data_IF_650413942545
#
_entry.id   IF_650413942545
#
_cell.length_a   1.000
_cell.length_b   1.000
_cell.length_c   1.000
_cell.angle_alpha   90.00
_cell.angle_beta   90.00
_cell.angle_gamma   90.00
#
_symmetry.space_group_name_H-M   'P 1'
#
loop_
_entity.id
_entity.type
_entity.pdbx_description
1 polymer ?
#
# COMPACT_ATOMS: atom_id res chain seq x y z
N UNK A 1 20.73 14.81 -27.81
CA UNK A 1 19.88 14.46 -28.60
C UNK A 1 19.28 13.24 -27.81
N UNK A 2 19.35 12.19 -27.42
CA UNK A 2 18.76 11.57 -26.99
C UNK A 2 18.71 11.18 -25.67
N UNK A 3 19.95 11.57 -25.21
CA UNK A 3 20.84 10.78 -24.15
C UNK A 3 19.42 10.99 -23.26
N UNK A 4 18.72 12.05 -22.75
CA UNK A 4 17.85 12.01 -21.92
C UNK A 4 16.59 10.81 -21.67
N UNK A 5 16.52 10.92 -22.80
CA UNK A 5 15.18 9.81 -22.99
C UNK A 5 15.90 7.97 -23.02
N UNK A 6 17.44 8.02 -22.70
CA UNK A 6 17.98 7.03 -22.72
C UNK A 6 18.52 6.58 -21.40
N UNK A 7 18.52 7.91 -20.54
CA UNK A 7 18.93 8.12 -19.67
C UNK A 7 17.07 7.25 -18.66
N UNK A 8 16.17 7.80 -18.92
CA UNK A 8 15.22 7.70 -18.64
C UNK A 8 14.93 6.46 -18.71
N UNK A 9 15.03 5.46 -20.22
CA UNK A 9 14.57 4.07 -20.57
C UNK A 9 15.37 3.43 -19.34
N UNK A 10 16.53 3.86 -19.34
CA UNK A 10 17.64 2.82 -18.49
C UNK A 10 17.43 2.70 -16.57
N UNK A 11 16.39 3.83 -16.41
CA UNK A 11 16.07 3.57 -14.84
C UNK A 11 14.57 3.32 -14.85
N UNK A 12 13.80 2.29 -15.27
CA UNK A 12 12.55 2.64 -15.12
C UNK A 12 12.47 1.40 -14.27
N UNK A 13 13.66 0.66 -13.71
CA UNK A 13 13.84 -0.01 -13.13
C UNK A 13 14.18 -0.01 -10.83
N UNK A 14 14.23 1.45 -11.00
CA UNK A 14 14.41 2.25 -9.93
C UNK A 14 12.85 2.62 -9.77
N UNK A 15 12.17 2.91 -9.99
CA UNK A 15 10.65 2.75 -9.37
C UNK A 15 9.49 1.69 -10.08
N UNK A 16 8.78 2.11 -8.94
CA UNK A 16 7.98 0.22 -8.99
C UNK A 16 6.55 0.98 -8.47
N UNK A 17 5.75 0.52 -9.83
CA UNK A 17 4.41 1.32 -9.85
C UNK A 17 3.92 0.40 -8.76
N UNK A 18 2.97 1.08 -7.88
CA UNK A 18 1.78 0.31 -7.21
C UNK A 18 0.56 1.24 -6.92
N UNK A 19 -0.47 -0.02 -6.54
CA UNK A 19 -1.55 0.75 -5.42
C UNK A 19 -1.36 0.05 -4.01
N UNK A 20 -2.48 0.96 -3.36
CA UNK A 20 -2.01 0.77 -2.08
C UNK A 20 -3.37 1.42 -1.40
N UNK A 21 -3.44 0.03 -0.40
CA UNK A 21 -5.78 0.39 0.12
C UNK A 21 -5.19 0.65 1.32
N UNK A 22 -5.90 2.06 1.82
CA UNK A 22 -5.72 2.55 3.07
C UNK A 22 -6.66 2.48 4.13
N UNK A 23 -6.94 1.23 4.87
CA UNK A 23 -7.59 0.63 5.31
C UNK A 23 -8.43 0.95 7.09
N UNK A 24 -9.45 1.36 7.13
CA UNK A 24 -9.83 1.82 8.62
C UNK A 24 -10.95 1.21 9.07
N UNK A 25 -11.01 0.94 10.52
CA UNK A 25 -12.26 0.68 11.04
C UNK A 25 -13.40 1.62 11.43
N UNK A 26 -14.22 1.60 12.24
CA UNK A 26 -14.85 2.82 12.50
C UNK A 26 -13.91 3.02 13.66
N UNK A 27 -13.28 2.58 14.69
CA UNK A 27 -12.46 3.44 15.57
C UNK A 27 -11.69 4.14 15.10
N UNK A 28 -11.53 4.50 13.52
CA UNK A 28 -9.78 4.83 13.47
C UNK A 28 -8.87 4.12 13.51
N UNK A 29 -8.92 2.61 13.52
CA UNK A 29 -7.85 1.84 13.29
C UNK A 29 -7.22 1.52 12.30
N UNK A 30 -6.13 2.07 11.60
CA UNK A 30 -5.43 1.40 10.56
C UNK A 30 -5.00 0.26 10.51
N UNK A 31 -5.65 -0.59 9.21
CA UNK A 31 -4.85 -2.24 9.17
C UNK A 31 -3.74 -2.48 8.07
N UNK A 32 -2.74 -2.88 8.90
CA UNK A 32 -1.42 -3.17 8.31
C UNK A 32 -1.27 -4.95 8.22
N UNK A 33 -0.49 -5.13 6.89
CA UNK A 33 -0.17 -6.83 6.57
C UNK A 33 1.29 -6.58 6.99
N UNK A 34 1.82 -8.21 6.72
CA UNK A 34 3.20 -8.21 6.77
C UNK A 34 3.45 -9.11 6.24
N UNK A 35 4.01 -9.10 4.67
CA UNK A 35 4.21 -10.36 4.00
C UNK A 35 5.24 -11.54 4.79
N UNK A 36 5.06 -12.78 4.36
CA UNK A 36 5.99 -13.68 4.63
C UNK A 36 7.74 -13.33 4.44
N UNK A 37 8.52 -13.90 5.22
CA UNK A 37 9.75 -13.24 4.99
C UNK A 37 10.22 -11.72 4.58
N UNK A 38 9.25 -11.06 5.26
CA UNK A 38 9.43 -9.40 5.31
C UNK A 38 9.56 -9.11 6.73
N UNK A 39 10.11 -7.83 7.34
CA UNK A 39 9.87 -8.08 8.67
C UNK A 39 8.88 -6.62 8.53
N UNK A 40 8.66 -5.79 7.44
CA UNK A 40 7.93 -4.54 7.48
C UNK A 40 6.38 -4.79 7.26
N UNK A 41 5.58 -4.02 8.46
CA UNK A 41 4.58 -3.53 8.32
C UNK A 41 4.02 -2.47 7.36
N UNK A 42 2.76 -2.76 6.44
CA UNK A 42 2.47 -2.37 5.43
C UNK A 42 1.14 -2.11 5.00
N UNK A 43 0.61 -1.28 4.47
CA UNK A 43 -0.75 -1.30 3.63
C UNK A 43 -0.88 -1.97 2.96
N UNK A 44 -2.26 -2.66 2.66
CA UNK A 44 -2.15 -3.74 1.43
C UNK A 44 -1.94 -3.34 -0.01
N UNK A 45 -1.62 -3.55 -0.95
CA UNK A 45 -1.72 -3.52 -1.83
C UNK A 45 -0.60 -4.25 -2.70
N UNK A 46 -0.46 -3.57 -4.54
CA UNK A 46 0.91 -4.28 -4.55
C UNK A 46 0.94 -3.24 -6.16
N UNK A 47 1.55 -4.11 -7.06
CA UNK A 47 2.28 -3.53 -8.11
C UNK A 47 1.10 -3.88 -9.54
N UNK A 48 1.25 -2.93 -10.24
CA UNK A 48 0.14 -2.52 -11.03
C UNK A 48 0.57 -3.86 -12.74
N UNK A 49 -0.13 -4.86 -12.78
CA UNK A 49 0.25 -5.62 -13.57
C UNK A 49 0.20 -5.17 -15.21
N UNK A 50 0.87 -5.23 -16.02
CA UNK A 50 0.47 -4.78 -17.44
C UNK A 50 -0.77 -5.22 -17.74
N UNK A 51 -1.37 -4.26 -18.44
CA UNK A 51 -2.76 -4.16 -19.09
C UNK A 51 -4.27 -4.48 -17.82
N UNK A 52 -3.28 -4.12 -16.62
CA UNK A 52 -4.45 -3.58 -15.45
C UNK A 52 -4.64 -2.10 -15.39
N UNK A 53 -6.12 -1.39 -15.09
CA UNK A 53 -5.93 -0.43 -14.65
C UNK A 53 -5.73 -0.37 -13.16
N UNK A 54 -5.60 0.80 -12.43
CA UNK A 54 -5.22 1.14 -10.89
C UNK A 54 -6.27 -0.05 -10.29
N UNK A 55 -7.50 0.67 -10.48
CA UNK A 55 -8.65 0.04 -9.70
C UNK A 55 -8.98 -1.56 -10.07
N UNK A 56 -8.22 -2.31 -11.42
CA UNK A 56 -8.26 -3.23 -11.38
C UNK A 56 -7.38 -4.21 -10.68
N UNK A 57 -6.26 -3.05 -10.56
CA UNK A 57 -4.72 -3.65 -9.37
C UNK A 57 -5.33 -4.52 -8.16
N UNK A 58 -6.19 -2.92 -7.69
CA UNK A 58 -6.76 -2.54 -6.11
C UNK A 58 -7.64 -3.95 -5.97
N UNK A 59 -8.34 -4.40 -6.89
CA UNK A 59 -9.49 -5.58 -6.46
C UNK A 59 -9.11 -6.42 -6.50
N UNK A 60 -7.89 -6.59 -7.38
CA UNK A 60 -6.96 -8.12 -7.03
C UNK A 60 -6.24 -8.03 -6.03
N UNK A 61 -5.43 -7.08 -5.32
CA UNK A 61 -4.91 -7.04 -4.07
C UNK A 61 -5.72 -7.13 -2.66
N UNK A 62 -6.56 -6.62 -2.86
CA UNK A 62 -7.64 -6.54 -1.42
C UNK A 62 -8.14 -7.73 -1.90
N UNK A 63 -8.60 -8.93 -2.65
CA UNK A 63 -9.19 -10.25 -2.65
C UNK A 63 -7.78 -11.15 -2.61
N UNK A 64 -6.85 -10.97 -2.82
CA UNK A 64 -5.33 -12.14 -2.61
C UNK A 64 -4.81 -11.81 -1.98
N UNK A 65 -4.92 -10.62 -0.99
CA UNK A 65 -4.16 -10.13 0.46
C UNK A 65 -5.42 -10.37 1.74
N UNK A 66 -6.15 -9.77 1.87
CA UNK A 66 -7.55 -9.95 2.69
C UNK A 66 -8.80 -10.84 2.20
N UNK A 67 -8.91 -11.61 1.15
CA UNK A 67 -10.39 -12.34 1.03
C UNK A 67 -11.15 -11.38 0.80
N UNK A 68 -10.99 -9.75 0.66
CA UNK A 68 -12.51 -9.45 0.46
C UNK A 68 -12.99 -8.62 -0.72
N UNK A 69 -13.94 -8.54 -1.06
CA UNK A 69 -14.60 -7.97 -2.50
C UNK A 69 -14.30 -6.46 -2.41
N UNK A 70 -13.87 -5.61 -3.65
CA UNK A 70 -13.70 -4.51 -3.71
C UNK A 70 -15.13 -3.68 -4.10
N UNK A 71 -15.71 -2.55 -3.06
CA UNK A 71 -16.79 -2.45 -3.79
C UNK A 71 -16.81 -0.86 -4.47
N UNK A 72 -16.10 -0.15 -3.72
CA UNK A 72 -15.34 0.95 -4.41
C UNK A 72 -14.16 1.67 -3.79
N UNK A 73 -13.50 2.89 -4.10
CA UNK A 73 -12.46 3.51 -3.67
C UNK A 73 -12.27 4.66 -3.93
N UNK A 74 -12.08 5.60 -3.14
CA UNK A 74 -11.42 7.02 -3.13
C UNK A 74 -10.04 7.02 -3.60
N UNK A 75 -9.94 7.65 -4.58
CA UNK A 75 -8.53 8.00 -5.01
C UNK A 75 -7.93 9.31 -4.02
N UNK A 76 -6.90 9.02 -3.50
CA UNK A 76 -6.12 10.13 -2.15
C UNK A 76 -4.95 10.49 -2.76
N UNK A 77 -4.50 10.18 -4.03
CA UNK A 77 -3.33 10.75 -4.22
C UNK A 77 -2.33 9.85 -4.74
N UNK A 78 -0.94 10.39 -5.34
CA UNK A 78 0.05 9.96 -5.39
C UNK A 78 0.88 10.01 -4.82
N UNK A 79 1.74 9.40 -4.41
CA UNK A 79 2.65 9.51 -3.22
C UNK A 79 4.05 8.41 -3.63
N UNK A 80 5.28 8.71 -3.55
CA UNK A 80 6.44 8.39 -3.52
C UNK A 80 7.43 8.16 -2.03
N UNK A 81 8.19 6.80 -1.77
CA UNK A 81 8.89 6.30 -0.89
C UNK A 81 9.80 6.14 -0.93
N UNK A 82 10.97 5.06 -0.54
CA UNK A 82 11.66 3.72 -0.72
C UNK A 82 11.21 2.66 -0.89
N UNK A 83 11.30 1.66 -1.42
CA UNK A 83 10.63 0.55 -1.33
C UNK A 83 11.37 -0.36 0.08
N UNK A 84 10.41 -0.79 0.94
CA UNK A 84 10.79 -1.70 1.77
C UNK A 84 11.33 -2.84 1.33
N UNK A 85 11.08 -3.49 0.98
CA UNK A 85 11.75 -4.82 0.05
C UNK A 85 12.60 -5.11 -0.81
N UNK A 86 13.11 -3.47 -1.53
CA UNK A 86 13.84 -3.92 -2.63
C UNK A 86 14.56 -2.24 -2.62
N UNK A 87 16.00 -2.74 -1.83
CA UNK A 87 17.13 -1.65 -1.27
C UNK A 87 17.20 -0.44 -2.82
N UNK A 88 17.47 0.85 -3.21
CA UNK A 88 17.72 1.53 -3.82
C UNK A 88 16.44 1.55 -4.64
N UNK A 89 15.21 1.35 -4.67
CA UNK A 89 13.96 1.44 -5.36
C UNK A 89 13.48 2.76 -4.94
N UNK A 90 12.48 3.37 -5.57
CA UNK A 90 11.27 3.47 -5.12
C UNK A 90 9.93 3.01 -5.36
N UNK A 91 8.94 3.20 -4.79
CA UNK A 91 7.40 3.29 -5.26
C UNK A 91 6.90 4.03 -5.45
N UNK A 92 6.02 4.17 -6.56
CA UNK A 92 5.03 4.72 -7.04
C UNK A 92 3.99 4.43 -6.69
N UNK A 93 3.30 4.91 -5.57
CA UNK A 93 2.15 4.41 -5.24
C UNK A 93 0.58 5.41 -4.97
N UNK A 94 -0.40 5.12 -6.00
CA UNK A 94 -1.58 5.46 -6.17
C UNK A 94 -2.39 5.08 -4.66
N UNK A 95 -2.78 5.54 -3.76
CA UNK A 95 -3.57 5.21 -2.58
C UNK A 95 -4.62 5.71 -2.72
N UNK A 96 -5.57 4.28 -2.09
CA UNK A 96 -6.90 4.47 -2.32
C UNK A 96 -7.14 4.49 -1.26
N UNK A 97 -8.88 4.86 -0.26
CA UNK A 97 -9.76 4.86 0.63
C UNK A 97 -10.63 3.58 0.01
N UNK A 98 -10.38 2.65 0.14
CA UNK A 98 -11.31 1.54 -0.20
C UNK A 98 -12.52 1.17 0.71
N UNK A 99 -13.83 0.61 -0.14
CA UNK A 99 -15.06 -0.17 0.77
C UNK A 99 -15.06 -1.13 0.46
N UNK A 100 -14.78 -2.25 1.26
CA UNK A 100 -14.34 -3.20 1.33
C UNK A 100 -15.57 -4.06 1.79
N UNK A 101 -16.05 -5.39 1.37
CA UNK A 101 -17.36 -6.53 1.60
C UNK A 101 -16.42 -7.73 2.03
N UNK A 102 -17.00 -7.93 3.02
CA UNK A 102 -16.40 -9.60 3.65
C UNK A 102 -15.71 -9.40 5.10
N UNK A 103 -15.49 -10.69 5.47
CA UNK A 103 -14.86 -11.05 6.72
C UNK A 103 -13.30 -10.92 6.03
N UNK A 104 -12.16 -10.36 7.29
CA UNK A 104 -10.81 -10.31 6.44
C UNK A 104 -10.27 -11.48 6.83
N UNK A 105 -9.61 -12.10 5.71
CA UNK A 105 -9.12 -13.35 5.56
C UNK A 105 -8.00 -13.78 4.79
N UNK A 106 -6.50 -13.17 5.85
CA UNK A 106 -5.28 -13.48 4.92
C UNK A 106 -5.06 -14.19 4.16
N UNK A 107 -4.38 -13.73 2.61
CA UNK A 107 -4.32 -14.36 1.78
C UNK A 107 -2.79 -15.68 2.49
N UNK A 108 -1.90 -16.37 1.28
CA UNK A 108 -0.89 -16.91 1.85
C UNK A 108 0.37 -16.54 1.89
N UNK A 109 0.22 -15.18 1.46
CA UNK A 109 1.51 -14.82 1.24
C UNK A 109 1.55 -13.88 2.36
N UNK A 110 0.06 -13.03 3.48
CA UNK A 110 0.44 -12.70 4.41
C UNK A 110 0.56 -13.79 5.50
N UNK A 111 1.64 -12.72 6.15
CA UNK A 111 2.31 -13.56 7.33
C UNK A 111 1.58 -13.08 8.44
N UNK A 112 1.01 -12.12 8.91
CA UNK A 112 0.75 -11.02 9.78
C UNK A 112 -0.87 -10.13 9.64
N UNK A 113 -1.31 -10.19 10.02
CA UNK A 113 -2.91 -8.83 10.28
C UNK A 113 -2.51 -8.12 11.31
N UNK A 114 -2.57 -6.63 11.29
CA UNK A 114 -2.89 -6.10 12.47
C UNK A 114 -4.06 -5.00 12.39
N UNK A 115 -5.26 -4.91 13.30
CA UNK A 115 -5.67 -3.53 13.24
C UNK A 115 -4.82 -2.11 14.05
N UNK A 116 -4.37 -1.64 13.92
CA UNK A 116 -3.33 -0.62 14.79
C UNK A 116 -3.63 0.96 15.07
N UNK A 117 -3.86 1.46 16.54
CA UNK A 117 -3.79 2.46 16.19
C UNK A 117 -2.38 3.15 16.55
N UNK A 118 -2.86 4.57 16.09
CA UNK A 118 -1.66 5.12 16.01
C UNK A 118 -0.37 5.56 16.33
N UNK A 119 -0.90 5.45 18.12
CA UNK A 119 0.02 5.52 19.11
C UNK A 119 0.76 3.77 19.94
N UNK A 120 0.33 2.99 19.02
CA UNK A 120 0.75 1.48 18.97
C UNK A 120 1.56 1.33 18.22
N UNK A 121 2.10 2.27 17.20
CA UNK A 121 2.88 1.62 15.74
C UNK A 121 4.43 2.12 16.75
N UNK A 122 4.53 1.95 17.39
CA UNK A 122 6.26 2.44 17.97
C UNK A 122 6.96 1.09 18.13
N UNK A 123 6.25 -0.06 18.22
CA UNK A 123 6.80 -0.77 19.17
C UNK A 123 6.91 -2.15 17.14
N UNK A 124 6.44 -1.45 15.93
CA UNK A 124 6.50 -2.09 14.49
C UNK A 124 7.61 -1.14 13.66
N UNK A 125 8.08 -2.12 13.22
CA UNK A 125 8.81 -1.80 11.51
C UNK A 125 8.16 -1.57 10.77
N UNK A 126 7.98 -0.63 10.16
CA UNK A 126 6.85 0.42 9.06
C UNK A 126 7.75 0.12 7.71
N UNK A 127 7.00 -0.15 6.85
CA UNK A 127 7.27 0.14 5.36
C UNK A 127 7.16 2.07 5.10
N UNK A 128 8.61 2.43 4.72
CA UNK A 128 8.55 3.37 4.67
C UNK A 128 7.18 5.05 4.29
N UNK A 129 6.33 3.93 3.14
CA UNK A 129 5.40 4.60 2.42
C UNK A 129 4.28 4.91 3.51
N UNK A 130 4.21 3.39 4.35
CA UNK A 130 3.11 3.69 5.54
C UNK A 130 3.17 4.71 6.67
N UNK A 131 4.87 4.61 6.68
CA UNK A 131 5.14 5.73 8.03
C UNK A 131 5.01 6.89 7.24
N UNK A 132 5.70 7.55 6.33
CA UNK A 132 5.81 8.64 5.96
C UNK A 132 4.42 9.71 5.04
N UNK A 133 3.30 8.24 4.81
CA UNK A 133 2.30 9.08 3.74
C UNK A 133 1.15 8.50 4.56
N UNK A 134 0.73 7.24 4.73
CA UNK A 134 -0.54 6.54 5.31
C UNK A 134 -0.87 7.13 6.45
N UNK A 135 0.10 6.85 7.44
CA UNK A 135 -0.20 7.31 8.47
C UNK A 135 -0.78 8.94 9.06
N UNK A 136 0.12 9.24 8.27
CA UNK A 136 -0.39 11.12 8.63
C UNK A 136 -1.57 11.26 7.71
N UNK A 137 -2.36 10.70 6.57
CA UNK A 137 -3.43 10.84 6.34
C UNK A 137 -4.48 10.58 6.77
N UNK A 138 -4.23 8.97 8.12
CA UNK A 138 -5.25 8.47 8.34
C UNK A 138 -5.33 9.31 9.98
N UNK A 139 -4.12 10.42 10.07
CA UNK A 139 -4.08 10.91 10.93
C UNK A 139 -5.22 12.41 11.44
N UNK A 140 -4.84 12.73 9.81
CA UNK A 140 -5.86 13.71 9.71
C UNK A 140 -7.10 13.74 9.62
N UNK A 141 -7.24 12.37 9.18
CA UNK A 141 -9.09 12.04 9.06
C UNK A 141 -9.13 12.45 10.25
N UNK A 142 -8.62 11.55 11.72
CA UNK A 142 -9.09 11.67 13.05
C UNK A 142 -9.25 12.95 13.50
N UNK A 143 -8.48 14.53 13.22
CA UNK A 143 -8.72 15.58 14.11
C UNK A 143 -9.55 16.54 13.15
N UNK A 144 -10.24 15.80 12.00
CA UNK A 144 -11.70 16.51 11.34
C UNK A 144 -12.70 15.98 11.47
#
# INVERSE_FOLDING_TARGET
MNESIEGVSEHPSTHIRIVAAVVTDQSGRVLLVRKRRTIYFMQPGGKVEQRETPLETLAREVNEELGCTLLRAEFLGMFCAPAANEPGRIVEAMLFRPEIAGAIRPGAEIESVAWIEQSEVGGLTLAPLMQFHVLPLVRAWKSS
#
